data_IF_133539852543
#
_entry.id   IF_133539852543
#
_cell.length_a   1.000
_cell.length_b   1.000
_cell.length_c   1.000
_cell.angle_alpha   90.00
_cell.angle_beta   90.00
_cell.angle_gamma   90.00
#
_symmetry.space_group_name_H-M   'P 1'
#
loop_
_entity.id
_entity.type
_entity.pdbx_description
1 polymer ?
#
# COMPACT_ATOMS: atom_id res chain seq x y z
N UNK A 1 -10.42 -58.81 52.82
CA UNK A 1 -10.36 -57.11 52.38
C UNK A 1 -11.58 -56.98 50.75
N UNK A 2 -11.78 -55.42 50.19
CA UNK A 2 -12.94 -55.38 49.33
C UNK A 2 -12.94 -56.43 47.77
N UNK A 3 -14.00 -56.59 47.62
CA UNK A 3 -14.57 -57.13 45.86
C UNK A 3 -13.83 -56.70 45.09
N UNK A 4 -13.45 -57.26 44.33
CA UNK A 4 -14.38 -58.58 43.18
C UNK A 4 -14.67 -56.70 41.81
N UNK A 5 -14.16 -57.28 40.64
CA UNK A 5 -15.31 -57.32 39.81
C UNK A 5 -14.29 -58.27 38.50
N UNK A 6 -14.51 -58.23 37.31
CA UNK A 6 -14.26 -59.34 36.69
C UNK A 6 -14.29 -58.72 35.21
N UNK A 7 -13.91 -58.50 34.12
CA UNK A 7 -14.03 -58.18 32.58
C UNK A 7 -12.92 -57.00 32.06
N UNK A 8 -12.58 -57.45 31.10
CA UNK A 8 -11.91 -56.56 29.93
C UNK A 8 -11.27 -57.50 28.68
N UNK A 9 -11.76 -58.37 27.86
CA UNK A 9 -11.05 -58.38 26.68
C UNK A 9 -12.29 -58.43 26.00
N UNK A 10 -11.69 -57.70 24.37
CA UNK A 10 -12.14 -57.59 23.41
C UNK A 10 -11.91 -55.96 23.13
N UNK A 11 -11.53 -55.07 22.10
CA UNK A 11 -11.71 -55.82 20.82
C UNK A 11 -10.51 -55.29 20.25
N UNK A 12 -9.73 -55.99 19.10
CA UNK A 12 -8.52 -55.43 18.45
C UNK A 12 -9.20 -55.65 16.64
N UNK A 13 -9.65 -54.85 16.66
CA UNK A 13 -9.73 -54.13 15.03
C UNK A 13 -9.51 -52.48 15.02
N UNK A 14 -9.30 -51.71 13.95
CA UNK A 14 -9.26 -50.15 13.43
C UNK A 14 -9.33 -49.59 14.52
N UNK A 15 -7.90 -49.03 14.56
CA UNK A 15 -7.18 -47.50 14.06
C UNK A 15 -5.92 -47.72 13.82
N UNK A 16 -5.35 -46.86 12.58
CA UNK A 16 -4.10 -46.56 12.24
C UNK A 16 -4.27 -45.40 12.87
N UNK A 17 -3.03 -45.18 14.15
CA UNK A 17 -2.60 -43.79 14.18
C UNK A 17 -1.73 -42.95 13.50
N UNK A 18 -2.21 -42.53 12.57
CA UNK A 18 -1.57 -41.30 11.69
C UNK A 18 -0.84 -40.29 12.31
N UNK A 19 0.44 -39.73 12.48
CA UNK A 19 0.92 -38.83 13.50
C UNK A 19 0.06 -37.87 13.11
N UNK A 20 -0.14 -36.98 14.45
CA UNK A 20 -1.51 -35.92 14.15
C UNK A 20 -0.03 -34.47 13.92
N UNK A 21 0.35 -34.40 12.96
CA UNK A 21 0.90 -32.59 12.99
C UNK A 21 -0.47 -32.22 12.32
N UNK A 22 -1.36 -31.26 13.39
CA UNK A 22 -2.52 -31.08 12.70
C UNK A 22 -2.81 -29.27 12.95
N UNK A 23 -2.91 -28.54 12.12
CA UNK A 23 -4.28 -27.66 12.42
C UNK A 23 -5.15 -27.43 12.95
N UNK A 24 -5.43 -26.52 13.88
CA UNK A 24 -6.65 -26.94 14.81
C UNK A 24 -7.50 -26.38 13.69
N UNK A 25 -8.93 -26.49 14.07
CA UNK A 25 -9.81 -25.21 13.44
C UNK A 25 -10.06 -24.02 13.63
N UNK A 26 -9.56 -23.47 15.29
CA UNK A 26 -9.50 -22.32 15.15
C UNK A 26 -8.55 -21.73 14.52
N UNK A 27 -6.93 -22.74 14.57
CA UNK A 27 -6.12 -21.80 14.10
C UNK A 27 -6.33 -21.80 12.38
N UNK A 28 -6.95 -22.32 11.87
CA UNK A 28 -7.71 -22.42 10.54
C UNK A 28 -8.52 -21.38 10.26
N UNK A 29 -9.49 -21.22 11.46
CA UNK A 29 -10.56 -20.19 10.48
C UNK A 29 -9.58 -18.20 11.22
N UNK A 30 -8.88 -18.57 12.21
CA UNK A 30 -8.01 -17.13 12.71
C UNK A 30 -6.92 -17.11 11.39
N UNK A 31 -6.55 -17.94 10.95
CA UNK A 31 -5.64 -17.55 9.46
C UNK A 31 -6.56 -17.49 8.71
N UNK A 32 -7.73 -17.87 8.22
CA UNK A 32 -8.49 -17.47 6.93
C UNK A 32 -8.82 -15.68 7.53
N UNK A 33 -9.46 -15.48 8.53
CA UNK A 33 -9.90 -13.85 9.34
C UNK A 33 -8.19 -13.20 9.01
N UNK A 34 -7.08 -13.38 9.39
CA UNK A 34 -5.75 -12.69 9.11
C UNK A 34 -5.69 -12.41 7.02
N UNK A 35 -5.97 -13.41 6.40
CA UNK A 35 -5.82 -13.31 5.24
C UNK A 35 -7.26 -12.52 4.51
N UNK A 36 -8.63 -12.45 4.90
CA UNK A 36 -9.75 -11.76 4.87
C UNK A 36 -9.44 -10.18 5.44
N UNK A 37 -8.68 -9.95 6.13
CA UNK A 37 -8.54 -8.62 6.80
C UNK A 37 -7.22 -8.39 6.07
N UNK A 38 -6.73 -8.89 5.12
CA UNK A 38 -5.26 -8.50 4.33
C UNK A 38 -5.69 -8.39 2.91
N UNK A 39 -6.93 -9.10 2.69
CA UNK A 39 -7.51 -8.58 1.30
C UNK A 39 -8.28 -7.51 1.49
N UNK A 40 -9.19 -7.31 2.42
CA UNK A 40 -9.44 -6.39 2.49
C UNK A 40 -9.41 -5.03 2.22
N UNK A 41 -7.95 -5.08 3.31
CA UNK A 41 -7.04 -3.60 3.26
C UNK A 41 -6.61 -3.39 2.13
N UNK A 42 -6.97 -3.85 0.71
CA UNK A 42 -6.65 -3.49 -0.31
C UNK A 42 -7.75 -3.49 -1.40
N UNK A 43 -8.48 -4.20 -1.15
CA UNK A 43 -9.75 -4.62 -1.86
C UNK A 43 -10.59 -3.17 -1.48
N UNK A 44 -10.78 -2.98 -0.55
CA UNK A 44 -11.99 -1.40 -0.08
C UNK A 44 -10.54 -0.39 0.35
N UNK A 45 -10.94 0.69 -0.99
CA UNK A 45 -10.33 2.05 -0.31
C UNK A 45 -10.58 2.79 1.36
N UNK A 46 -9.82 2.99 1.91
CA UNK A 46 -9.57 3.79 3.31
C UNK A 46 -9.99 2.42 4.27
N UNK A 47 -9.67 1.55 3.99
CA UNK A 47 -9.99 0.35 5.24
C UNK A 47 -8.94 0.14 5.90
N UNK A 48 -7.75 1.51 6.67
CA UNK A 48 -6.96 1.58 7.04
C UNK A 48 -7.15 1.21 8.69
N UNK A 49 -8.00 1.15 9.09
CA UNK A 49 -8.18 0.91 10.01
C UNK A 49 -8.52 -0.41 10.62
N UNK A 50 -8.61 -1.10 9.81
CA UNK A 50 -8.25 -2.91 9.86
C UNK A 50 -6.74 -3.56 10.11
N UNK A 51 -5.87 -2.40 10.11
CA UNK A 51 -4.67 -3.06 10.44
C UNK A 51 -4.16 -2.89 12.41
N UNK A 52 -4.90 -2.39 12.56
CA UNK A 52 -4.96 -2.22 14.30
C UNK A 52 -5.97 -3.43 14.91
N UNK A 53 -6.85 -4.19 14.48
CA UNK A 53 -7.96 -5.02 14.32
C UNK A 53 -6.87 -6.43 14.21
N UNK A 54 -6.84 -7.49 15.37
CA UNK A 54 -6.52 -8.47 15.32
C UNK A 54 -7.51 -9.51 15.18
N UNK A 55 -7.82 -9.74 14.15
CA UNK A 55 -8.77 -10.74 14.66
C UNK A 55 -8.49 -12.62 15.00
N UNK A 56 -9.18 -13.02 15.69
CA UNK A 56 -8.83 -14.46 16.45
C UNK A 56 -10.11 -15.37 15.44
N UNK A 57 -10.69 -14.49 14.62
CA UNK A 57 -12.26 -15.88 14.10
C UNK A 57 -12.53 -14.88 13.04
N UNK A 58 -13.46 -15.67 11.77
CA UNK A 58 -13.50 -14.54 10.99
C UNK A 58 -14.70 -13.85 11.57
N UNK A 59 -15.60 -14.48 12.34
CA UNK A 59 -16.96 -13.58 13.22
C UNK A 59 -16.24 -12.50 13.85
N UNK A 60 -15.07 -12.21 14.49
CA UNK A 60 -14.40 -11.49 14.90
C UNK A 60 -14.23 -9.97 14.33
N UNK A 61 -13.84 -10.88 12.65
CA UNK A 61 -13.10 -9.41 11.92
C UNK A 61 -14.90 -8.95 11.32
N UNK A 62 -15.82 -9.84 10.88
CA UNK A 62 -16.91 -9.78 10.60
C UNK A 62 -17.79 -8.15 11.49
N UNK A 63 -17.84 -8.67 12.56
CA UNK A 63 -18.09 -7.68 13.65
C UNK A 63 -17.31 -6.15 13.41
N UNK A 64 -15.93 -5.69 13.17
CA UNK A 64 -15.43 -4.81 13.22
C UNK A 64 -15.24 -4.14 11.46
N UNK A 65 -16.21 -5.14 10.77
CA UNK A 65 -16.25 -4.43 9.14
C UNK A 65 -17.35 -3.19 9.24
N UNK A 66 -16.96 -2.26 8.53
CA UNK A 66 -18.10 -1.75 8.06
C UNK A 66 -18.91 -1.76 6.63
N UNK A 67 -19.70 -0.78 6.48
CA UNK A 67 -20.93 -1.31 5.28
C UNK A 67 -20.20 -2.06 4.20
N UNK A 68 -19.18 -1.07 3.49
CA UNK A 68 -18.50 -1.05 2.25
C UNK A 68 -17.52 -2.45 2.28
N UNK A 69 -17.12 -3.06 3.15
CA UNK A 69 -16.34 -3.96 3.32
C UNK A 69 -17.16 -5.41 3.25
N UNK A 70 -18.04 -4.95 3.85
CA UNK A 70 -19.15 -6.47 4.13
C UNK A 70 -19.95 -7.10 2.61
N UNK A 71 -19.96 -6.36 1.04
CA UNK A 71 -19.69 -7.00 -0.15
C UNK A 71 -18.61 -7.65 -0.28
N UNK A 72 -17.22 -6.91 -0.15
CA UNK A 72 -16.09 -7.95 -0.29
C UNK A 72 -15.67 -8.97 0.13
N UNK A 73 -15.90 -9.16 1.57
CA UNK A 73 -15.91 -10.42 2.27
C UNK A 73 -16.58 -11.52 1.49
N UNK A 74 -17.46 -11.19 1.08
CA UNK A 74 -18.43 -12.90 0.45
C UNK A 74 -17.51 -13.42 -0.76
N UNK A 75 -17.29 -12.47 -1.38
CA UNK A 75 -16.55 -13.19 -2.35
C UNK A 75 -15.06 -13.75 -1.37
N UNK A 76 -14.47 -13.42 -0.47
CA UNK A 76 -13.18 -14.22 0.37
C UNK A 76 -14.22 -15.73 0.72
N UNK A 77 -15.28 -15.26 1.49
CA UNK A 77 -15.87 -16.51 2.10
C UNK A 77 -16.55 -17.76 1.51
N UNK A 78 -16.40 -17.35 0.14
CA UNK A 78 -16.65 -18.11 -0.87
C UNK A 78 -15.26 -19.05 -1.07
N UNK A 79 -14.17 -18.73 -0.55
CA UNK A 79 -13.05 -19.69 -0.83
C UNK A 79 -13.17 -21.14 0.00
N UNK A 80 -13.05 -22.23 -0.58
CA UNK A 80 -13.46 -22.86 0.47
C UNK A 80 -12.37 -23.15 1.34
N UNK A 81 -12.29 -24.18 2.33
CA UNK A 81 -12.00 -24.55 3.27
C UNK A 81 -11.52 -25.81 3.05
N UNK A 82 -10.24 -26.30 2.45
CA UNK A 82 -10.02 -27.72 2.14
C UNK A 82 -9.76 -29.04 3.51
N UNK A 83 -10.82 -29.56 3.38
CA UNK A 83 -11.01 -30.98 4.68
C UNK A 83 -10.06 -31.50 5.14
N UNK A 84 -9.01 -31.70 4.02
CA UNK A 84 -7.45 -31.94 4.80
C UNK A 84 -6.01 -30.96 5.70
N UNK A 85 -6.97 -30.13 6.61
CA UNK A 85 -5.87 -29.18 6.66
C UNK A 85 -5.96 -29.93 8.62
N UNK A 86 -6.36 -30.79 8.66
CA UNK A 86 -6.22 -31.20 10.20
C UNK A 86 -4.86 -32.47 9.88
N UNK A 87 -4.34 -32.54 8.90
CA UNK A 87 -2.94 -33.21 8.48
C UNK A 87 -1.84 -32.06 8.23
N UNK A 88 -2.34 -30.77 7.81
CA UNK A 88 -1.25 -29.52 7.64
C UNK A 88 -0.17 -28.97 8.44
N UNK A 89 1.35 -28.45 8.15
CA UNK A 89 1.96 -28.26 9.36
C UNK A 89 1.83 -26.48 8.74
N UNK A 90 2.50 -25.48 9.76
CA UNK A 90 2.62 -24.59 9.30
C UNK A 90 3.06 -24.15 8.16
N UNK A 91 3.96 -24.72 7.52
CA UNK A 91 3.97 -23.65 6.07
C UNK A 91 3.43 -24.28 5.03
N UNK A 92 2.23 -25.63 5.01
CA UNK A 92 1.22 -25.69 4.28
C UNK A 92 0.25 -24.60 4.45
N UNK A 93 -0.23 -24.48 6.03
CA UNK A 93 -1.23 -23.13 5.83
C UNK A 93 -0.75 -22.32 5.67
N UNK A 94 0.43 -21.50 5.64
CA UNK A 94 0.84 -20.06 5.06
C UNK A 94 0.64 -19.61 3.65
N UNK A 95 1.24 -20.78 3.14
CA UNK A 95 1.24 -21.08 1.67
C UNK A 95 -0.18 -21.33 0.64
N UNK A 96 -1.01 -22.06 2.06
CA UNK A 96 -2.46 -21.75 1.33
C UNK A 96 -3.23 -20.69 1.30
N UNK A 97 -3.11 -19.93 2.81
CA UNK A 97 -4.08 -18.52 3.03
C UNK A 97 -3.19 -17.20 2.75
N UNK A 98 -1.63 -17.32 2.53
CA UNK A 98 -1.14 -16.36 2.40
C UNK A 98 -0.69 -16.56 0.52
N UNK A 99 -0.96 -17.80 0.00
CA UNK A 99 -0.89 -17.83 -1.39
C UNK A 99 -1.71 -17.89 -2.15
N UNK A 100 -2.15 -19.14 -2.14
CA UNK A 100 -3.08 -20.22 -2.87
C UNK A 100 -4.57 -19.52 -2.75
N UNK A 101 -5.15 -18.91 -1.57
CA UNK A 101 -6.36 -18.42 -1.50
C UNK A 101 -6.73 -17.25 -2.35
N UNK A 102 -5.51 -15.63 -2.66
CA UNK A 102 -5.52 -15.11 -2.84
C UNK A 102 -5.47 -15.09 -4.64
N UNK A 103 -5.14 -16.44 -5.13
CA UNK A 103 -5.57 -16.35 -6.91
C UNK A 103 -7.17 -17.15 -7.16
N UNK A 104 -7.68 -17.46 -6.13
CA UNK A 104 -9.23 -17.61 -6.56
C UNK A 104 -9.68 -16.89 -7.07
N UNK A 105 -10.87 -17.08 -8.21
CA UNK A 105 -11.42 -16.41 -8.58
C UNK A 105 -12.83 -15.41 -8.02
N UNK A 106 -13.08 -14.37 -8.66
CA UNK A 106 -14.16 -13.42 -8.16
C UNK A 106 -13.54 -12.24 -6.55
N UNK A 107 -12.27 -12.68 -6.25
CA UNK A 107 -11.52 -11.64 -5.90
C UNK A 107 -10.86 -10.55 -6.65
N UNK A 108 -11.37 -9.03 -5.95
CA UNK A 108 -10.74 -7.93 -6.77
C UNK A 108 -9.21 -8.34 -6.83
N UNK A 109 -8.71 -7.65 -7.85
CA UNK A 109 -7.31 -7.27 -8.48
C UNK A 109 -6.40 -6.44 -7.59
N UNK A 110 -7.12 -5.70 -6.60
CA UNK A 110 -6.48 -4.55 -5.99
C UNK A 110 -6.61 -5.35 -4.71
N UNK A 111 -7.38 -6.23 -4.22
CA UNK A 111 -7.45 -6.98 -3.12
C UNK A 111 -6.42 -8.22 -2.88
N UNK A 112 -5.85 -8.71 -4.30
CA UNK A 112 -4.71 -9.37 -4.11
C UNK A 112 -3.13 -8.99 -4.19
N UNK A 113 -3.02 -8.03 -3.57
CA UNK A 113 -1.71 -7.11 -3.29
C UNK A 113 -1.71 -7.56 -1.93
N UNK A 114 -2.74 -7.82 -1.09
CA UNK A 114 -2.86 -8.09 0.14
C UNK A 114 -1.84 -9.64 0.18
N UNK A 115 -1.77 -10.55 -0.40
CA UNK A 115 -0.98 -12.17 -0.39
C UNK A 115 -0.03 -11.46 0.96
N UNK A 116 0.79 -10.60 0.37
CA UNK A 116 2.53 -10.67 1.18
C UNK A 116 2.14 -10.26 2.63
N UNK A 117 1.12 -9.26 2.74
CA UNK A 117 0.50 -8.68 4.30
C UNK A 117 0.01 -10.42 4.92
N UNK A 118 -0.73 -11.15 4.49
CA UNK A 118 -1.64 -11.70 4.75
C UNK A 118 -0.30 -13.25 5.24
N UNK A 119 0.50 -13.56 4.23
CA UNK A 119 1.92 -14.37 4.60
C UNK A 119 3.02 -14.05 5.55
N UNK A 120 2.86 -12.58 5.80
CA UNK A 120 3.38 -12.33 7.14
C UNK A 120 2.75 -12.22 8.61
N UNK A 121 1.50 -11.83 8.49
CA UNK A 121 0.71 -12.01 9.19
C UNK A 121 0.23 -13.58 9.86
N UNK A 122 0.13 -14.35 9.27
CA UNK A 122 -0.24 -16.32 9.29
C UNK A 122 1.04 -16.65 10.05
N UNK A 123 2.33 -16.35 8.95
CA UNK A 123 3.63 -16.79 10.12
C UNK A 123 4.14 -16.36 11.21
N UNK A 124 3.36 -15.03 11.78
CA UNK A 124 3.36 -14.47 13.15
C UNK A 124 2.73 -15.84 13.98
N UNK A 125 1.28 -16.09 13.53
CA UNK A 125 0.49 -17.16 14.48
C UNK A 125 1.41 -18.17 15.03
N UNK A 126 1.80 -18.10 16.67
CA UNK A 126 2.01 -19.37 17.56
C UNK A 126 0.46 -20.17 17.25
N UNK A 127 1.17 -21.79 16.53
CA UNK A 127 0.57 -22.59 16.37
C UNK A 127 1.17 -23.65 17.46
N UNK A 128 0.19 -24.64 18.09
CA UNK A 128 0.42 -25.58 18.99
C UNK A 128 1.23 -26.25 18.98
N UNK A 129 2.33 -27.32 19.69
CA UNK A 129 3.30 -28.37 19.39
C UNK A 129 2.48 -29.33 20.32
N UNK A 130 2.89 -30.59 19.48
CA UNK A 130 1.71 -31.66 20.45
C UNK A 130 2.43 -32.02 21.42
N UNK A 131 2.01 -32.47 22.71
CA UNK A 131 2.05 -33.16 23.95
C UNK A 131 2.95 -34.28 23.64
N UNK A 132 4.25 -35.01 24.22
CA UNK A 132 4.59 -35.88 24.07
C UNK A 132 5.17 -36.56 25.45
N UNK A 133 4.48 -38.11 25.28
CA UNK A 133 4.20 -38.91 26.52
C UNK A 133 4.40 -40.15 26.09
N UNK A 134 5.44 -41.31 26.75
CA UNK A 134 6.02 -42.11 26.19
C UNK A 134 5.39 -43.87 26.73
N UNK A 135 5.36 -44.63 25.72
CA UNK A 135 4.48 -46.03 26.27
C UNK A 135 4.60 -46.26 27.56
N UNK A 136 3.86 -47.14 28.13
CA UNK A 136 3.62 -49.23 27.93
C UNK A 136 2.13 -49.82 27.90
N UNK A 137 1.52 -50.09 27.48
CA UNK A 137 1.21 -51.58 27.29
C UNK A 137 0.97 -52.28 28.17
N UNK A 138 -0.11 -53.59 28.12
CA UNK A 138 -0.63 -54.32 26.85
C UNK A 138 -1.91 -54.65 26.70
N UNK A 139 -2.63 -55.04 25.34
CA UNK A 139 -3.63 -56.01 25.28
C UNK A 139 -4.71 -56.47 25.71
N UNK A 140 -5.60 -57.28 24.87
CA UNK A 140 -7.20 -58.17 25.18
C UNK A 140 -7.07 -59.35 24.85
N UNK A 141 -9.21 -59.27 24.46
CA UNK A 141 -9.95 -60.35 23.76
C UNK A 141 -10.98 -61.38 24.06
N UNK A 142 -12.32 -60.84 24.22
CA UNK A 142 -13.44 -61.98 24.48
C UNK A 142 -14.42 -61.21 25.04
N UNK A 143 -15.96 -60.41 24.76
CA UNK A 143 -16.90 -60.57 23.82
C UNK A 143 -18.26 -61.25 24.58
N UNK A 144 -19.20 -60.49 24.94
CA UNK A 144 -20.72 -60.96 24.91
C UNK A 144 -21.95 -59.97 24.10
N UNK A 145 -23.18 -60.33 24.15
CA UNK A 145 -24.50 -59.77 23.58
C UNK A 145 -25.29 -60.23 24.54
N UNK A 146 -26.73 -59.70 24.06
CA UNK A 146 -28.33 -59.33 23.16
C UNK A 146 -29.14 -58.58 24.18
N UNK A 147 -30.34 -58.21 23.43
CA UNK A 147 -30.89 -58.04 22.55
C UNK A 147 -32.45 -56.95 22.97
N UNK A 148 -32.66 -56.65 21.81
CA UNK A 148 -33.90 -55.54 21.59
C UNK A 148 -34.21 -54.79 22.07
N UNK A 149 -35.76 -53.68 21.64
CA UNK A 149 -36.82 -53.98 20.74
C UNK A 149 -37.12 -52.73 19.86
N UNK A 150 -37.79 -53.39 19.00
CA UNK A 150 -37.97 -51.89 17.79
C UNK A 150 -39.13 -51.45 18.50
N UNK A 151 -39.48 -50.21 17.88
CA UNK A 151 -40.70 -50.00 16.45
C UNK A 151 -40.82 -48.60 16.10
N UNK A 152 -41.17 -48.74 14.56
CA UNK A 152 -41.63 -47.70 13.47
C UNK A 152 -42.93 -46.79 14.66
N UNK A 153 -43.31 -45.71 13.16
CA UNK A 153 -42.94 -45.30 12.00
C UNK A 153 -43.68 -44.18 11.63
N UNK A 154 -43.53 -43.63 10.57
CA UNK A 154 -43.57 -42.45 9.67
C UNK A 154 -45.04 -41.17 10.44
N UNK A 155 -45.31 -40.17 9.67
CA UNK A 155 -44.96 -39.33 8.34
C UNK A 155 -44.63 -38.44 7.71
N UNK A 156 -44.28 -37.45 7.14
CA UNK A 156 -44.03 -36.58 6.42
C UNK A 156 -45.66 -36.29 5.77
N UNK A 157 -46.27 -35.44 5.21
CA UNK A 157 -45.59 -33.52 4.48
C UNK A 157 -46.54 -32.57 4.35
N UNK A 158 -45.42 -31.35 4.21
CA UNK A 158 -45.66 -30.22 3.59
C UNK A 158 -46.81 -29.40 3.19
N UNK A 159 -46.18 -27.50 3.10
CA UNK A 159 -46.84 -26.63 2.62
C UNK A 159 -48.07 -25.63 3.54
N UNK A 160 -47.59 -24.96 2.60
CA UNK A 160 -48.07 -23.25 2.95
C UNK A 160 -49.25 -22.71 1.82
N UNK A 161 -49.91 -21.58 1.87
CA UNK A 161 -49.44 -20.41 2.61
C UNK A 161 -51.02 -19.67 3.14
N UNK A 162 -50.51 -18.25 3.64
CA UNK A 162 -51.64 -17.28 4.05
C UNK A 162 -52.10 -16.93 5.27
N UNK A 163 -53.36 -16.31 6.11
CA UNK A 163 -53.00 -14.62 5.50
C UNK A 163 -53.11 -14.15 7.09
N UNK A 164 -53.05 -13.10 6.83
CA UNK A 164 -52.86 -12.14 8.40
C UNK A 164 -54.31 -11.17 8.34
N UNK A 165 -54.81 -10.69 9.58
CA UNK A 165 -54.17 -9.50 9.99
C UNK A 165 -54.33 -9.44 11.90
N UNK A 166 -54.47 -8.38 12.75
CA UNK A 166 -54.36 -7.27 12.15
C UNK A 166 -53.54 -6.05 13.87
N UNK A 167 -54.38 -5.11 14.03
CA UNK A 167 -53.70 -4.05 15.45
C UNK A 167 -52.02 -3.53 14.94
N UNK A 168 -52.04 -1.94 15.20
CA UNK A 168 -52.31 -1.03 15.48
C UNK A 168 -52.31 -0.72 16.99
N UNK A 169 -51.16 0.79 17.42
CA UNK A 169 -51.44 1.92 16.79
C UNK A 169 -49.84 2.50 16.71
N UNK A 170 -49.44 3.59 15.77
CA UNK A 170 -49.90 4.95 15.59
C UNK A 170 -49.37 5.76 16.70
N UNK A 171 -48.49 6.94 16.56
CA UNK A 171 -48.48 7.81 15.28
C UNK A 171 -47.37 9.62 16.06
N UNK A 172 -46.83 10.38 15.83
CA UNK A 172 -46.17 10.27 13.88
C UNK A 172 -44.56 11.22 14.28
N UNK A 173 -44.63 12.38 13.40
CA UNK A 173 -43.70 13.63 12.91
C UNK A 173 -43.47 14.42 14.21
N UNK A 174 -41.91 15.01 14.38
CA UNK A 174 -42.16 15.79 12.59
C UNK A 174 -40.85 16.60 13.13
N UNK A 175 -40.29 17.56 12.24
CA UNK A 175 -38.83 17.99 12.60
C UNK A 175 -39.24 19.72 12.74
N UNK A 176 -38.22 20.04 13.41
CA UNK A 176 -37.88 21.15 13.00
C UNK A 176 -36.38 22.16 13.12
N UNK A 177 -36.02 22.96 12.06
CA UNK A 177 -34.21 23.79 12.74
C UNK A 177 -35.07 24.69 12.93
N UNK A 178 -33.86 26.09 14.03
CA UNK A 178 -33.84 27.29 14.42
C UNK A 178 -32.26 27.52 14.52
N UNK A 179 -32.27 28.94 14.24
CA UNK A 179 -31.00 29.65 14.45
C UNK A 179 -30.68 30.55 15.71
N UNK A 180 -30.04 31.43 15.13
CA UNK A 180 -29.82 32.45 16.24
C UNK A 180 -28.51 32.70 17.63
N UNK A 181 -28.54 33.83 18.12
CA UNK A 181 -26.66 33.82 17.92
C UNK A 181 -26.77 34.84 18.64
N UNK A 182 -24.99 35.49 19.43
CA UNK A 182 -24.73 36.54 20.01
C UNK A 182 -25.24 36.56 21.34
N UNK A 183 -24.64 37.15 22.45
CA UNK A 183 -23.50 37.82 23.04
C UNK A 183 -23.11 37.40 24.27
N UNK A 184 -22.00 37.81 24.22
CA UNK A 184 -20.94 38.51 25.64
C UNK A 184 -21.24 38.61 26.66
N UNK A 185 -20.92 37.58 27.50
CA UNK A 185 -20.16 38.40 29.39
C UNK A 185 -19.63 37.75 29.69
N UNK A 186 -18.51 37.76 30.25
CA UNK A 186 -17.31 36.85 31.22
C UNK A 186 -17.37 37.32 32.09
N UNK A 187 -17.53 36.26 33.24
CA UNK A 187 -16.63 36.18 35.22
C UNK A 187 -15.18 35.75 34.85
N UNK A 188 -14.97 35.66 36.17
CA UNK A 188 -13.65 34.88 36.08
C UNK A 188 -13.75 34.14 37.49
N UNK A 189 -12.63 33.27 37.67
CA UNK A 189 -12.74 32.51 38.49
C UNK A 189 -13.69 31.23 38.60
N UNK A 190 -13.67 30.02 38.54
CA UNK A 190 -11.88 29.25 39.72
C UNK A 190 -11.87 28.04 38.79
N UNK A 191 -10.31 27.46 39.43
CA UNK A 191 -9.31 26.79 38.48
C UNK A 191 -8.47 25.48 39.75
N UNK A 192 -8.87 25.81 40.52
CA UNK A 192 -8.33 25.18 41.61
C UNK A 192 -8.41 23.72 42.02
N UNK A 193 -9.64 23.08 41.79
CA UNK A 193 -10.51 21.74 41.90
C UNK A 193 -9.84 20.74 41.02
N UNK A 194 -9.21 20.79 40.06
CA UNK A 194 -8.85 20.18 39.00
C UNK A 194 -7.46 19.22 38.97
N UNK A 195 -6.68 20.16 40.23
CA UNK A 195 -5.13 19.84 40.42
C UNK A 195 -5.23 18.79 41.29
N UNK A 196 -6.08 18.22 42.54
CA UNK A 196 -5.63 18.19 43.70
C UNK A 196 -5.99 16.49 43.49
N UNK A 197 -6.42 16.06 42.50
CA UNK A 197 -6.96 14.91 41.96
C UNK A 197 -6.22 14.18 41.08
N UNK A 198 -4.93 14.93 40.49
CA UNK A 198 -4.06 14.54 40.03
C UNK A 198 -2.67 14.57 40.75
N UNK A 199 -2.08 14.82 41.95
CA UNK A 199 -1.27 14.41 42.94
C UNK A 199 -0.74 13.21 43.46
N UNK A 200 -2.12 12.72 43.87
CA UNK A 200 -2.09 11.68 44.96
C UNK A 200 -1.73 10.28 44.11
N UNK A 201 -2.54 9.84 43.02
CA UNK A 201 -1.56 8.67 42.32
C UNK A 201 0.34 8.54 41.69
N UNK A 202 0.78 9.94 42.50
CA UNK A 202 2.36 10.30 41.73
C UNK A 202 3.21 9.72 42.89
N UNK A 203 3.35 9.02 43.94
CA UNK A 203 3.85 8.67 44.71
C UNK A 203 3.71 6.93 45.05
N UNK A 204 3.81 6.16 44.95
CA UNK A 204 4.36 4.96 45.75
C UNK A 204 4.52 4.04 44.14
N UNK A 205 6.46 3.86 43.60
CA UNK A 205 6.43 3.00 43.75
C UNK A 205 8.67 2.90 43.32
N UNK A 206 9.19 3.03 44.36
CA UNK A 206 10.43 3.22 44.18
C UNK A 206 11.28 2.52 44.26
N UNK A 207 11.83 2.20 43.51
CA UNK A 207 13.26 1.46 42.95
C UNK A 207 13.37 0.34 43.43
N UNK A 208 12.90 -0.72 42.92
CA UNK A 208 13.66 -2.09 42.93
C UNK A 208 14.13 -2.18 41.77
N UNK A 209 15.54 -2.99 41.53
CA UNK A 209 16.52 -3.21 40.54
C UNK A 209 16.95 -2.88 39.21
N UNK A 210 17.49 -2.27 38.51
CA UNK A 210 18.11 -2.14 37.66
C UNK A 210 18.96 -3.71 37.34
N UNK A 211 19.67 -4.45 38.56
CA UNK A 211 19.92 -5.74 38.77
C UNK A 211 19.51 -6.82 37.14
N UNK A 212 18.17 -6.95 37.24
CA UNK A 212 17.68 -7.78 36.32
C UNK A 212 17.80 -7.57 35.12
N UNK A 213 17.77 -6.24 34.80
CA UNK A 213 18.30 -6.16 32.96
C UNK A 213 19.95 -6.06 32.52
N UNK A 214 20.70 -5.91 33.33
CA UNK A 214 21.60 -6.25 33.50
C UNK A 214 22.34 -8.10 33.06
N UNK A 215 21.64 -8.68 34.00
CA UNK A 215 21.29 -10.21 33.71
C UNK A 215 20.28 -11.03 32.50
N UNK A 216 19.96 -9.90 32.42
CA UNK A 216 19.06 -10.34 30.93
C UNK A 216 19.72 -9.97 29.53
N UNK A 217 20.58 -8.97 29.88
CA UNK A 217 21.52 -8.57 28.96
C UNK A 217 22.50 -9.44 28.72
N UNK A 218 23.16 -9.97 29.79
CA UNK A 218 24.34 -11.35 29.55
C UNK A 218 23.87 -12.31 29.46
N UNK A 219 22.56 -13.04 29.62
CA UNK A 219 21.92 -14.29 29.15
C UNK A 219 22.03 -13.77 27.58
N UNK A 220 21.60 -12.69 26.96
CA UNK A 220 21.19 -12.49 25.48
C UNK A 220 22.92 -12.96 24.87
N UNK A 221 23.63 -11.89 25.51
CA UNK A 221 25.40 -12.10 25.08
C UNK A 221 25.72 -13.48 24.57
N UNK A 222 25.53 -14.06 26.12
CA UNK A 222 26.29 -15.42 26.67
C UNK A 222 25.74 -16.35 25.34
N UNK A 223 24.19 -16.05 25.34
CA UNK A 223 23.05 -17.18 23.94
C UNK A 223 24.13 -16.76 22.44
N UNK A 224 24.08 -15.17 22.17
CA UNK A 224 24.94 -15.11 20.82
C UNK A 224 26.56 -15.61 20.54
N UNK A 225 27.62 -15.39 21.84
CA UNK A 225 28.55 -16.18 22.02
C UNK A 225 28.60 -17.59 21.34
N UNK A 226 27.72 -18.96 22.17
CA UNK A 226 27.31 -19.94 22.11
C UNK A 226 27.33 -20.24 20.47
N UNK A 227 26.36 -19.13 20.30
CA UNK A 227 25.54 -19.20 18.60
C UNK A 227 26.51 -19.28 17.47
N UNK A 228 27.71 -18.09 18.06
CA UNK A 228 29.29 -18.02 16.91
C UNK A 228 30.26 -18.89 17.49
N UNK A 229 30.28 -19.51 18.53
CA UNK A 229 30.86 -20.65 18.82
C UNK A 229 30.87 -22.06 17.86
N UNK A 230 29.11 -22.46 17.66
CA UNK A 230 28.52 -23.78 17.31
C UNK A 230 28.98 -23.10 15.46
N UNK A 231 28.71 -21.87 15.46
CA UNK A 231 28.49 -22.02 14.34
C UNK A 231 29.93 -21.67 13.69
N UNK A 232 30.70 -21.22 14.13
CA UNK A 232 32.29 -21.16 13.55
C UNK A 232 32.81 -22.96 13.74
N UNK A 233 32.83 -23.24 14.64
CA UNK A 233 33.09 -24.75 14.49
C UNK A 233 31.90 -25.82 13.79
N UNK A 234 31.02 -25.76 13.20
CA UNK A 234 30.13 -26.47 12.27
C UNK A 234 30.69 -25.96 11.07
N UNK A 235 31.19 -24.17 10.81
CA UNK A 235 31.99 -24.04 9.51
C UNK A 235 32.91 -24.81 9.34
N UNK A 236 33.74 -24.57 10.46
CA UNK A 236 35.20 -25.43 10.14
C UNK A 236 35.09 -26.71 9.80
N UNK A 237 34.17 -27.74 10.43
CA UNK A 237 33.98 -29.01 10.83
C UNK A 237 33.49 -29.30 9.03
N UNK A 238 32.76 -28.26 8.50
CA UNK A 238 32.48 -28.27 7.04
C UNK A 238 33.60 -27.77 6.12
N UNK A 239 34.47 -27.65 6.67
CA UNK A 239 35.61 -26.81 5.61
C UNK A 239 36.63 -27.98 5.80
N UNK A 240 36.93 -28.77 7.26
CA UNK A 240 37.89 -29.90 6.87
C UNK A 240 36.85 -31.02 6.05
N UNK A 241 35.85 -31.45 6.11
CA UNK A 241 35.22 -32.39 5.34
C UNK A 241 34.99 -32.20 3.82
N UNK A 242 34.98 -30.98 3.53
CA UNK A 242 35.07 -30.69 1.87
C UNK A 242 36.60 -30.70 1.42
N UNK A 243 38.20 -30.57 2.19
CA UNK A 243 39.76 -30.76 1.93
C UNK A 243 39.61 -32.29 2.18
N UNK A 244 38.87 -33.47 3.06
CA UNK A 244 39.25 -34.61 3.06
C UNK A 244 38.40 -35.11 1.36
N UNK A 245 36.93 -34.51 1.17
CA UNK A 245 36.45 -34.85 0.30
C UNK A 245 37.34 -35.06 -1.71
N UNK A 246 38.10 -33.78 -1.13
CA UNK A 246 38.76 -33.09 -2.34
C UNK A 246 39.80 -34.20 -2.72
N UNK A 247 40.96 -34.42 -1.68
CA UNK A 247 41.96 -35.33 -0.93
C UNK A 247 41.58 -37.04 -1.99
N UNK A 248 40.27 -37.39 -1.67
CA UNK A 248 40.09 -38.80 -2.39
C UNK A 248 39.72 -38.89 -3.58
N UNK A 249 39.78 -37.76 -4.09
CA UNK A 249 38.97 -37.69 -5.66
C UNK A 249 40.29 -37.86 -6.50
N UNK A 250 41.40 -37.86 -6.05
CA UNK A 250 43.02 -37.62 -6.88
C UNK A 250 42.89 -38.88 -7.33
N UNK A 251 42.93 -39.62 -6.79
CA UNK A 251 43.71 -41.51 -7.15
C UNK A 251 42.91 -42.20 -7.64
N UNK A 252 41.79 -42.31 -7.95
CA UNK A 252 41.14 -43.41 -8.71
C UNK A 252 39.93 -43.14 -9.59
N UNK A 253 40.50 -42.55 -10.63
CA UNK A 253 39.93 -42.20 -11.90
C UNK A 253 41.01 -42.38 -12.96
N UNK A 254 41.80 -44.02 -13.45
CA UNK A 254 41.99 -44.19 -14.37
C UNK A 254 41.11 -45.46 -15.47
N UNK A 255 39.95 -45.14 -15.50
CA UNK A 255 39.10 -45.67 -16.55
C UNK A 255 38.02 -45.34 -17.30
N UNK A 256 38.05 -45.23 -18.91
CA UNK A 256 36.92 -44.29 -19.22
C UNK A 256 35.73 -45.43 -19.70
N UNK A 257 35.11 -45.02 -18.51
CA UNK A 257 33.50 -45.57 -18.50
C UNK A 257 33.13 -44.46 -19.71
N UNK A 258 31.90 -45.52 -20.04
CA UNK A 258 30.90 -44.76 -21.18
C UNK A 258 30.22 -43.42 -20.54
N UNK A 259 30.18 -42.95 -19.08
CA UNK A 259 29.38 -42.52 -18.37
C UNK A 259 30.63 -41.12 -18.70
N UNK A 260 31.58 -40.98 -18.80
CA UNK A 260 32.76 -40.50 -18.70
C UNK A 260 32.34 -39.31 -19.58
N UNK A 261 32.01 -40.24 -20.76
CA UNK A 261 32.23 -39.20 -22.43
C UNK A 261 30.70 -38.26 -22.45
N UNK A 262 29.42 -39.07 -21.62
CA UNK A 262 28.36 -38.38 -21.37
C UNK A 262 28.61 -37.18 -20.48
N UNK A 263 29.01 -37.35 -19.52
CA UNK A 263 29.68 -35.96 -18.82
C UNK A 263 30.27 -34.81 -19.52
N UNK A 264 31.12 -35.54 -20.10
CA UNK A 264 32.07 -34.90 -21.37
C UNK A 264 31.35 -33.69 -22.24
N UNK A 265 30.43 -34.53 -23.07
CA UNK A 265 29.46 -33.88 -23.93
C UNK A 265 28.16 -32.88 -22.81
N UNK A 266 27.75 -32.97 -21.78
CA UNK A 266 26.74 -32.70 -21.16
C UNK A 266 27.67 -30.97 -20.57
N UNK A 267 29.21 -31.48 -20.18
CA UNK A 267 29.83 -30.07 -19.98
C UNK A 267 30.25 -29.03 -21.46
N UNK A 268 30.47 -30.24 -22.28
CA UNK A 268 30.44 -29.27 -23.61
C UNK A 268 29.17 -28.29 -23.89
N UNK A 269 28.20 -29.01 -23.78
CA UNK A 269 26.74 -28.24 -24.06
C UNK A 269 26.81 -27.54 -23.16
N UNK A 270 26.55 -27.31 -21.76
CA UNK A 270 26.84 -26.60 -21.04
C UNK A 270 27.38 -25.06 -21.36
N UNK A 271 28.78 -25.20 -22.06
CA UNK A 271 29.77 -24.28 -22.20
C UNK A 271 29.42 -23.76 -23.40
N UNK A 272 28.79 -24.23 -24.47
CA UNK A 272 27.63 -23.74 -25.83
C UNK A 272 26.75 -23.10 -25.50
N UNK A 273 26.22 -23.75 -24.57
CA UNK A 273 24.45 -22.22 -24.04
C UNK A 273 25.32 -21.15 -22.99
N UNK A 274 26.51 -21.27 -22.22
CA UNK A 274 27.18 -20.25 -21.97
C UNK A 274 27.59 -19.16 -22.33
N UNK A 275 28.44 -19.97 -23.50
CA UNK A 275 28.78 -18.97 -24.54
C UNK A 275 27.69 -18.43 -25.51
N UNK A 276 26.63 -18.64 -25.74
CA UNK A 276 25.22 -18.16 -26.25
C UNK A 276 25.01 -17.12 -25.79
N UNK A 277 24.66 -17.53 -24.21
CA UNK A 277 24.27 -16.36 -23.09
C UNK A 277 25.42 -15.38 -22.98
N UNK A 278 26.72 -15.83 -23.46
CA UNK A 278 27.72 -14.32 -23.36
C UNK A 278 27.36 -13.44 -24.09
N UNK A 279 27.55 -14.04 -25.56
CA UNK A 279 27.36 -13.57 -26.76
C UNK A 279 25.76 -12.53 -26.79
N UNK A 280 24.67 -12.58 -26.24
CA UNK A 280 23.73 -12.08 -25.95
C UNK A 280 23.78 -11.25 -24.32
N UNK A 281 24.53 -11.27 -24.04
CA UNK A 281 24.82 -10.29 -23.01
C UNK A 281 25.44 -9.30 -23.66
N UNK A 282 26.29 -9.83 -24.14
CA UNK A 282 27.12 -8.80 -24.96
C UNK A 282 26.96 -7.79 -26.03
N UNK A 283 26.01 -8.56 -26.86
CA UNK A 283 25.41 -7.30 -27.96
C UNK A 283 24.06 -6.61 -26.91
N UNK A 284 23.37 -7.34 -25.82
CA UNK A 284 22.83 -6.44 -24.99
C UNK A 284 23.47 -5.36 -24.50
N UNK A 285 24.76 -5.56 -24.09
CA UNK A 285 25.25 -4.60 -23.29
C UNK A 285 25.78 -2.90 -24.70
N UNK A 286 26.14 -3.56 -25.53
CA UNK A 286 26.45 -2.82 -26.66
C UNK A 286 24.99 -1.74 -27.18
N UNK A 287 24.03 -2.82 -27.45
CA UNK A 287 22.51 -1.77 -27.67
C UNK A 287 22.47 -1.06 -26.60
N UNK A 288 22.38 -1.06 -24.44
CA UNK A 288 22.30 -0.35 -24.18
C UNK A 288 23.36 0.35 -24.14
N UNK A 289 24.27 0.83 -24.61
CA UNK A 289 25.66 1.59 -24.41
C UNK A 289 25.11 3.03 -25.63
N UNK A 290 24.86 2.17 -27.07
CA UNK A 290 24.60 3.10 -28.33
C UNK A 290 22.98 4.00 -27.84
N UNK A 291 22.52 3.16 -26.97
CA UNK A 291 20.67 4.03 -26.21
C UNK A 291 21.56 4.87 -25.30
N UNK A 292 22.31 4.79 -24.75
CA UNK A 292 22.58 5.66 -23.86
C UNK A 292 23.75 7.08 -24.32
N UNK A 293 24.29 6.60 -25.60
CA UNK A 293 25.04 7.60 -26.29
C UNK A 293 24.24 8.46 -27.26
N UNK A 294 22.81 7.82 -27.63
CA UNK A 294 22.22 8.18 -28.39
C UNK A 294 21.39 9.29 -27.67
N UNK A 295 20.64 8.67 -26.23
CA UNK A 295 19.66 9.76 -25.30
C UNK A 295 20.97 11.13 -24.93
N UNK A 296 22.54 10.42 -24.35
CA UNK A 296 23.25 11.53 -23.99
C UNK A 296 22.97 12.97 -25.23
N UNK A 297 23.36 12.70 -26.82
CA UNK A 297 23.64 13.65 -27.43
C UNK A 297 22.50 14.18 -27.85
N UNK A 298 20.89 13.31 -27.62
CA UNK A 298 19.36 14.10 -27.71
C UNK A 298 19.35 15.04 -26.67
N UNK A 299 19.71 14.60 -25.45
CA UNK A 299 19.81 15.71 -24.36
C UNK A 299 20.75 16.84 -24.22
N UNK A 300 22.35 16.68 -25.17
CA UNK A 300 22.87 17.77 -25.81
C UNK A 300 22.07 18.68 -26.57
N UNK A 301 21.37 18.24 -27.27
CA UNK A 301 20.80 18.59 -28.28
C UNK A 301 19.68 19.67 -28.15
N UNK A 302 18.86 19.24 -26.94
CA UNK A 302 17.47 19.95 -26.71
C UNK A 302 17.99 21.11 -25.33
N UNK A 303 19.34 20.50 -24.88
CA UNK A 303 19.67 21.88 -24.09
C UNK A 303 20.25 22.26 -24.94
N UNK A 304 20.96 22.84 -26.23
CA UNK A 304 21.56 24.06 -27.21
C UNK A 304 20.27 24.71 -27.39
N UNK A 305 19.03 23.96 -27.58
CA UNK A 305 18.17 24.35 -28.25
C UNK A 305 17.71 25.13 -27.16
N UNK A 306 17.36 24.94 -25.98
CA UNK A 306 16.44 25.74 -24.81
C UNK A 306 17.45 26.69 -24.85
N UNK A 307 18.84 26.79 -24.71
CA UNK A 307 19.74 28.28 -24.44
C UNK A 307 19.23 28.64 -25.80
N UNK A 308 19.00 28.01 -27.00
CA UNK A 308 18.69 29.46 -28.44
C UNK A 308 17.60 29.94 -28.10
N UNK A 309 16.47 29.26 -27.65
CA UNK A 309 15.52 29.64 -27.81
C UNK A 309 15.04 30.61 -26.34
N UNK A 310 16.00 30.71 -24.89
CA UNK A 310 16.34 31.89 -24.09
C UNK A 310 16.87 33.01 -24.84
N UNK A 311 17.74 32.93 -25.63
CA UNK A 311 18.22 33.78 -26.18
C UNK A 311 17.64 34.60 -26.96
N UNK A 312 16.65 33.94 -28.11
CA UNK A 312 15.66 34.60 -28.85
C UNK A 312 14.14 35.65 -27.76
N UNK A 313 14.42 34.61 -27.03
CA UNK A 313 12.84 35.08 -25.60
C UNK A 313 13.46 36.47 -25.13
N UNK A 314 14.96 36.50 -25.18
CA UNK A 314 15.72 37.93 -24.53
C UNK A 314 15.49 39.41 -25.41
N UNK A 315 16.35 38.84 -26.35
CA UNK A 315 16.26 39.50 -27.93
C UNK A 315 14.64 40.12 -28.09
N UNK A 316 13.92 39.42 -28.10
CA UNK A 316 12.66 40.00 -28.21
C UNK A 316 12.07 40.68 -27.13
N UNK A 317 12.01 40.44 -25.77
CA UNK A 317 12.00 41.17 -24.90
C UNK A 317 12.50 42.39 -24.74
N UNK A 318 13.85 42.73 -25.34
CA UNK A 318 14.37 43.88 -25.36
C UNK A 318 13.99 44.73 -26.85
N UNK A 319 13.84 43.76 -27.90
CA UNK A 319 12.83 44.82 -29.12
C UNK A 319 11.67 45.09 -28.15
N UNK A 320 10.60 44.54 -27.69
CA UNK A 320 9.87 45.25 -26.63
C UNK A 320 9.71 46.18 -25.92
N UNK A 321 10.47 46.15 -25.58
CA UNK A 321 11.22 47.72 -24.22
C UNK A 321 11.43 48.55 -25.30
N UNK A 322 12.44 48.35 -26.24
CA UNK A 322 12.47 49.33 -27.41
C UNK A 322 11.26 49.85 -28.13
N UNK A 323 10.14 49.86 -28.14
CA UNK A 323 9.49 50.22 -28.96
C UNK A 323 8.22 50.49 -27.39
N UNK A 324 8.40 50.06 -26.74
CA UNK A 324 7.37 50.84 -25.55
C UNK A 324 7.69 51.89 -24.73
N UNK A 325 9.01 52.36 -24.87
CA UNK A 325 10.26 53.61 -24.65
C UNK A 325 9.59 54.65 -25.55
N UNK A 326 9.82 54.05 -26.95
CA UNK A 326 9.33 55.02 -28.67
C UNK A 326 7.80 55.13 -28.46
N UNK A 327 7.04 54.41 -27.69
CA UNK A 327 5.78 55.05 -27.57
C UNK A 327 5.50 55.97 -26.33
N UNK A 328 6.27 55.65 -25.23
CA UNK A 328 5.95 56.49 -24.06
C UNK A 328 6.45 57.31 -24.58
N UNK A 329 7.75 57.34 -25.58
CA UNK A 329 8.16 59.48 -26.13
C UNK A 329 7.52 59.71 -27.06
N UNK A 330 6.85 59.02 -27.61
CA UNK A 330 5.68 59.70 -28.63
C UNK A 330 4.09 60.38 -28.65
N UNK A 331 4.31 60.44 -27.01
CA UNK A 331 3.16 61.31 -26.58
C UNK A 331 2.43 62.76 -26.40
N UNK A 332 1.73 63.28 -27.85
CA UNK A 332 2.13 64.53 -27.58
C UNK A 332 0.93 65.49 -26.61
N UNK A 333 1.26 66.29 -26.21
CA UNK A 333 0.85 67.01 -24.65
C UNK A 333 -0.69 68.01 -25.02
N UNK A 334 -1.95 67.29 -24.72
CA UNK A 334 -3.04 67.86 -25.08
C UNK A 334 -3.51 68.39 -23.77
N UNK A 335 -3.81 69.88 -23.84
CA UNK A 335 -4.46 71.07 -23.04
C UNK A 335 -5.94 70.81 -22.88
N UNK A 336 -6.30 70.73 -21.43
CA UNK A 336 -7.63 70.86 -20.89
C UNK A 336 -9.11 71.80 -21.74
N UNK A 337 -9.46 71.16 -22.38
CA UNK A 337 -10.55 71.93 -22.53
C UNK A 337 -12.06 71.68 -22.13
N UNK A 338 -12.78 72.79 -21.53
CA UNK A 338 -13.89 72.61 -20.73
C UNK A 338 -15.37 71.56 -20.99
N UNK A 339 -15.97 70.89 -20.05
CA UNK A 339 -16.91 70.09 -20.47
C UNK A 339 -18.17 71.64 -20.92
N UNK A 340 -19.26 71.24 -22.10
CA UNK A 340 -20.54 71.55 -21.91
C UNK A 340 -21.31 70.41 -22.54
N UNK A 341 -22.49 70.16 -21.89
CA UNK A 341 -23.48 69.27 -22.08
C UNK A 341 -24.45 69.43 -22.60
N UNK A 342 -24.48 68.45 -23.99
CA UNK A 342 -26.01 68.58 -24.78
C UNK A 342 -26.46 67.09 -25.30
N UNK A 343 -27.78 66.70 -25.00
CA UNK A 343 -28.10 65.36 -25.19
C UNK A 343 -28.79 65.39 -26.71
N UNK A 344 -28.92 64.11 -27.31
CA UNK A 344 -29.86 64.05 -28.00
C UNK A 344 -29.90 62.20 -29.10
N UNK A 345 -30.62 61.60 -28.48
CA UNK A 345 -30.65 60.07 -29.45
C UNK A 345 -29.67 59.10 -29.89
N UNK A 346 -29.85 58.40 -29.64
CA UNK A 346 -29.45 57.25 -30.27
C UNK A 346 -30.27 56.56 -31.38
N UNK A 347 -30.44 55.38 -32.08
CA UNK A 347 -29.46 54.39 -31.81
C UNK A 347 -28.98 53.51 -33.16
N UNK A 348 -27.85 52.86 -32.68
CA UNK A 348 -27.17 51.45 -33.04
C UNK A 348 -27.57 51.40 -34.84
N UNK A 349 -26.47 50.92 -35.27
CA UNK A 349 -26.11 49.67 -36.15
C UNK A 349 -24.67 49.16 -35.75
N UNK A 350 -24.84 47.55 -35.77
CA UNK A 350 -23.37 46.64 -35.26
C UNK A 350 -22.85 46.12 -35.95
N UNK A 351 -21.84 46.23 -36.88
CA UNK A 351 -20.53 45.40 -37.09
C UNK A 351 -19.74 45.63 -36.75
N UNK A 352 -18.43 44.77 -36.33
CA UNK A 352 -17.08 45.21 -35.77
C UNK A 352 -16.31 44.61 -37.29
N UNK A 353 -15.43 45.35 -37.95
CA UNK A 353 -14.93 45.06 -38.93
C UNK A 353 -13.84 43.75 -38.52
N UNK A 354 -13.65 42.62 -39.22
CA UNK A 354 -12.89 41.35 -38.44
C UNK A 354 -11.50 41.83 -38.64
N UNK A 355 -10.77 41.84 -37.83
CA UNK A 355 -9.22 42.16 -37.90
C UNK A 355 -8.98 40.47 -38.25
N UNK A 356 -8.58 39.93 -38.82
CA UNK A 356 -7.72 39.00 -39.11
C UNK A 356 -6.19 39.12 -38.52
N UNK A 357 -6.22 38.77 -37.46
CA UNK A 357 -4.63 38.16 -37.35
C UNK A 357 -3.74 37.70 -37.50
N UNK A 358 -2.89 37.17 -38.27
CA UNK A 358 -2.08 36.58 -38.96
C UNK A 358 -1.74 35.45 -38.27
N UNK A 359 -1.84 34.28 -39.60
CA UNK A 359 -1.14 32.97 -38.64
C UNK A 359 0.15 33.03 -39.02
N UNK A 360 1.12 33.47 -37.89
CA UNK A 360 2.14 33.09 -37.89
C UNK A 360 2.30 31.74 -37.17
N UNK A 361 3.59 31.30 -37.81
CA UNK A 361 3.60 29.00 -37.47
C UNK A 361 4.02 29.00 -36.45
N UNK A 362 3.57 27.33 -36.19
CA UNK A 362 4.50 26.14 -35.09
C UNK A 362 5.65 27.05 -33.98
N UNK A 363 5.10 27.71 -33.20
CA UNK A 363 6.22 27.47 -31.78
C UNK A 363 5.17 26.73 -31.43
N UNK A 364 5.72 25.76 -30.36
CA UNK A 364 4.87 24.64 -29.83
C UNK A 364 5.05 25.27 -28.56
N UNK A 365 3.46 25.73 -28.70
CA UNK A 365 2.95 27.15 -27.25
C UNK A 365 2.53 26.16 -25.99
N UNK A 366 3.67 26.09 -24.82
CA UNK A 366 3.26 25.87 -23.76
C UNK A 366 2.45 25.54 -22.91
N UNK A 367 1.66 24.34 -23.55
CA UNK A 367 0.24 24.30 -22.25
C UNK A 367 0.41 24.08 -21.01
N UNK A 368 0.18 25.31 -20.27
CA UNK A 368 -0.21 25.21 -18.89
C UNK A 368 -1.59 24.01 -18.29
N UNK A 369 -1.76 23.23 -17.55
CA UNK A 369 -2.21 22.99 -16.87
C UNK A 369 -2.57 22.85 -15.53
N UNK A 370 -3.97 23.09 -15.02
CA UNK A 370 -3.92 22.84 -13.58
C UNK A 370 -4.38 21.71 -12.73
N UNK A 371 -3.31 21.01 -11.71
CA UNK A 371 -3.28 19.66 -11.28
C UNK A 371 -3.77 20.20 -10.02
N UNK A 372 -5.05 18.97 -9.49
CA UNK A 372 -5.45 18.57 -8.27
C UNK A 372 -4.23 18.23 -7.64
N UNK A 373 -5.05 17.94 -5.90
CA UNK A 373 -3.85 17.08 -4.88
C UNK A 373 -4.05 15.46 -5.96
N UNK A 374 -2.03 15.03 -5.94
CA UNK A 374 -1.87 13.59 -6.25
C UNK A 374 -2.52 13.14 -4.74
N UNK A 375 -2.70 11.86 -5.12
CA UNK A 375 -3.19 10.61 -4.26
C UNK A 375 -1.86 9.97 -3.78
N UNK A 376 -2.40 8.60 -3.05
CA UNK A 376 -0.70 8.06 -2.52
C UNK A 376 0.00 6.92 -3.69
N UNK A 377 -0.87 7.07 -4.86
CA UNK A 377 0.15 6.42 -6.21
C UNK A 377 0.34 7.68 -6.85
N UNK A 378 0.93 8.27 -6.42
CA UNK A 378 1.23 9.58 -7.49
C UNK A 378 0.10 10.14 -8.70
N UNK A 379 -1.02 9.96 -8.58
CA UNK A 379 -2.06 9.97 -9.59
C UNK A 379 -2.78 11.42 -9.29
N UNK A 380 -2.60 12.58 -9.98
CA UNK A 380 -3.78 13.98 -9.66
C UNK A 380 -4.49 13.71 -10.36
N UNK A 381 -5.41 14.03 -9.22
CA UNK A 381 -7.02 13.72 -8.85
C UNK A 381 -7.67 14.36 -9.34
N UNK A 382 -7.20 15.43 -10.15
CA UNK A 382 -7.86 16.59 -11.47
C UNK A 382 -6.85 17.05 -12.15
N UNK A 383 -6.93 17.51 -13.13
CA UNK A 383 -6.74 18.36 -14.41
C UNK A 383 -7.18 19.28 -14.98
N UNK A 384 -7.62 20.49 -14.83
CA UNK A 384 -8.30 21.63 -15.19
C UNK A 384 -6.99 22.57 -15.77
N UNK A 385 -7.94 23.10 -16.92
CA UNK A 385 -7.39 24.20 -17.88
C UNK A 385 -7.15 25.78 -17.71
N UNK A 386 -8.05 26.07 -16.23
CA UNK A 386 -7.88 26.85 -15.90
C UNK A 386 -7.62 27.00 -14.17
N UNK A 387 -6.21 27.71 -13.46
CA UNK A 387 -6.61 28.15 -12.17
C UNK A 387 -7.90 27.78 -11.30
N UNK A 388 -8.42 26.71 -10.56
CA UNK A 388 -9.62 26.87 -9.74
C UNK A 388 -8.70 27.22 -7.91
N UNK A 389 -9.48 28.09 -7.48
CA UNK A 389 -8.54 28.28 -6.33
C UNK A 389 -9.16 27.16 -5.28
N UNK A 390 -9.01 27.01 -4.29
CA UNK A 390 -9.63 25.50 -3.46
C UNK A 390 -9.64 24.35 -4.50
N UNK A 391 -9.18 24.21 -5.74
CA UNK A 391 -9.29 22.75 -6.33
C UNK A 391 -8.08 22.16 -7.35
N UNK A 392 -6.85 23.46 -7.58
CA UNK A 392 -5.76 23.73 -8.44
C UNK A 392 -4.92 23.54 -7.09
N UNK A 393 -3.48 22.82 -7.38
CA UNK A 393 -2.72 22.92 -6.12
C UNK A 393 -1.20 23.28 -7.20
N UNK A 394 -1.45 22.27 -7.99
CA UNK A 394 0.25 22.88 -9.64
C UNK A 394 -0.38 23.01 -10.71
N UNK A 395 0.57 24.02 -11.19
CA UNK A 395 0.59 24.34 -12.39
C UNK A 395 2.00 23.23 -13.14
N UNK A 396 1.36 22.57 -14.03
CA UNK A 396 2.20 21.67 -14.91
C UNK A 396 2.25 22.32 -16.18
N UNK A 397 3.72 22.47 -16.65
CA UNK A 397 3.80 23.22 -18.20
C UNK A 397 4.26 21.52 -19.17
N UNK A 398 3.60 21.26 -20.32
CA UNK A 398 3.86 20.58 -21.40
C UNK A 398 3.87 21.03 -22.13
N UNK A 399 4.65 20.73 -23.69
CA UNK A 399 4.59 20.64 -25.22
C UNK A 399 3.80 19.98 -25.76
N UNK A 400 3.75 18.63 -25.43
CA UNK A 400 3.32 17.77 -26.02
C UNK A 400 2.00 17.00 -25.64
N UNK A 401 1.70 18.07 -24.40
CA UNK A 401 0.34 17.54 -23.81
C UNK A 401 0.76 15.79 -23.22
N UNK A 402 1.62 15.04 -23.39
CA UNK A 402 2.05 13.65 -22.53
C UNK A 402 3.12 13.63 -21.71
N UNK A 403 4.17 14.95 -22.03
CA UNK A 403 4.97 14.62 -20.53
C UNK A 403 4.76 16.24 -19.87
N UNK A 404 5.31 16.52 -18.98
CA UNK A 404 5.37 17.85 -18.78
C UNK A 404 6.52 18.31 -17.15
N UNK A 405 6.40 18.93 -16.63
CA UNK A 405 7.25 19.95 -15.77
C UNK A 405 6.00 20.63 -14.68
N UNK A 406 6.01 20.04 -13.73
CA UNK A 406 4.90 20.47 -12.50
C UNK A 406 6.01 21.07 -11.01
N UNK A 407 4.82 22.28 -11.08
CA UNK A 407 5.43 23.21 -9.47
C UNK A 407 4.37 23.37 -8.56
N UNK A 408 4.19 23.45 -7.69
CA UNK A 408 2.85 24.20 -6.81
C UNK A 408 3.03 25.27 -7.12
N UNK A 409 1.70 25.46 -7.18
CA UNK A 409 1.15 26.95 -8.25
C UNK A 409 1.79 28.53 -7.34
N UNK A 410 2.31 29.17 -8.00
CA UNK A 410 2.49 30.41 -7.19
C UNK A 410 1.19 31.52 -6.73
N UNK A 411 0.54 31.16 -5.78
CA UNK A 411 -0.44 32.26 -6.17
C UNK A 411 -1.34 31.90 -4.27
N UNK A 412 -1.09 33.03 -3.56
CA UNK A 412 -1.71 32.92 -1.93
C UNK A 412 -2.81 32.04 -1.72
N UNK A 413 -3.61 32.09 -2.19
CA UNK A 413 -4.66 31.29 -1.91
C UNK A 413 -4.86 29.68 -1.90
N UNK A 414 -3.81 29.33 -3.14
CA UNK A 414 -3.44 28.09 -3.16
C UNK A 414 -2.28 27.64 -2.20
N UNK A 415 -1.67 28.59 -1.40
CA UNK A 415 -0.34 28.07 -0.50
C UNK A 415 -1.17 28.18 1.01
N UNK A 416 -2.24 29.02 0.88
CA UNK A 416 -3.19 29.13 2.40
C UNK A 416 -3.99 28.04 2.26
N UNK A 417 -4.45 27.46 1.23
CA UNK A 417 -4.88 26.21 1.46
C UNK A 417 -4.64 25.20 1.59
N UNK A 418 -2.95 25.30 0.84
CA UNK A 418 -2.30 24.00 0.67
C UNK A 418 -1.68 24.02 2.38
N UNK A 419 -0.94 24.52 3.25
CA UNK A 419 -0.31 24.93 4.56
C UNK A 419 -1.64 24.21 5.30
N UNK A 420 -2.88 24.30 5.18
CA UNK A 420 -3.76 23.61 6.15
C UNK A 420 -3.67 22.42 6.18
N UNK A 421 -3.42 22.05 5.72
CA UNK A 421 -3.13 20.24 5.22
C UNK A 421 -2.20 19.77 4.46
N UNK A 422 -0.88 19.67 4.87
CA UNK A 422 0.61 20.21 3.42
C UNK A 422 0.10 18.31 3.24
N UNK A 423 0.38 17.34 4.36
CA UNK A 423 0.55 16.28 4.42
C UNK A 423 -0.32 15.23 3.02
N UNK A 424 -1.97 15.88 2.89
CA UNK A 424 -2.66 15.21 2.37
C UNK A 424 -2.50 15.95 0.82
N UNK A 425 -2.16 17.04 0.80
CA UNK A 425 -1.91 17.65 -0.64
C UNK A 425 -1.19 17.64 -0.92
N UNK A 426 0.43 17.68 -0.68
CA UNK A 426 1.17 17.77 -1.06
C UNK A 426 2.03 16.51 -1.40
N UNK A 427 1.91 15.42 -0.23
CA UNK A 427 2.79 14.80 -0.04
C UNK A 427 2.91 13.52 -1.20
N UNK A 428 1.83 13.15 -1.98
CA UNK A 428 1.50 12.77 -3.38
C UNK A 428 2.25 13.09 -4.04
N UNK A 429 2.71 14.20 -4.52
CA UNK A 429 3.91 15.06 -5.49
C UNK A 429 4.84 15.85 -5.12
N UNK A 430 5.37 16.41 -3.92
CA UNK A 430 6.22 16.92 -3.25
C UNK A 430 6.63 15.94 -2.79
N UNK A 431 8.66 16.61 -1.77
CA UNK A 431 9.18 16.24 -0.56
C UNK A 431 9.56 17.25 -0.84
N UNK A 432 9.44 17.57 0.92
CA UNK A 432 9.48 19.03 1.91
C UNK A 432 10.52 18.32 3.34
N UNK A 433 11.08 18.90 3.63
CA UNK A 433 12.18 19.06 4.94
C UNK A 433 11.06 18.16 6.30
N UNK A 434 9.89 19.48 6.31
CA UNK A 434 8.94 18.66 7.39
C UNK A 434 7.67 19.10 6.53
N UNK A 435 6.86 18.03 6.90
CA UNK A 435 5.32 18.35 6.30
C UNK A 435 4.53 18.67 7.35
N UNK A 436 4.99 18.77 9.27
CA UNK A 436 4.31 18.80 10.14
C UNK A 436 4.52 20.21 10.70
N UNK A 437 5.38 20.80 10.18
CA UNK A 437 6.04 22.30 11.13
C UNK A 437 5.70 23.54 9.77
N UNK A 438 4.54 23.52 9.66
CA UNK A 438 4.15 24.63 8.80
C UNK A 438 3.24 25.84 9.51
N UNK A 439 3.23 25.76 11.29
CA UNK A 439 2.92 26.79 11.91
C UNK A 439 3.62 28.02 11.91
N UNK A 440 3.03 29.72 11.24
CA UNK A 440 3.59 30.82 10.53
C UNK A 440 4.20 30.59 9.18
N UNK A 441 4.63 29.54 8.73
CA UNK A 441 4.76 29.67 7.04
C UNK A 441 3.59 30.47 6.86
N UNK A 442 3.75 31.19 5.42
CA UNK A 442 2.79 31.62 4.84
C UNK A 442 3.11 31.43 3.44
N UNK A 443 4.04 30.52 2.60
CA UNK A 443 4.26 30.85 1.48
C UNK A 443 4.99 29.19 0.77
N UNK A 444 4.84 29.06 0.12
CA UNK A 444 5.11 27.60 -0.71
C UNK A 444 6.82 27.94 -1.67
N UNK A 445 7.77 27.41 -1.69
CA UNK A 445 8.96 27.72 -2.83
C UNK A 445 9.23 26.39 -3.28
N UNK A 446 9.45 26.36 -5.00
CA UNK A 446 9.58 25.34 -5.68
C UNK A 446 11.29 25.12 -5.96
N UNK A 447 12.02 24.82 -5.25
CA UNK A 447 13.74 24.17 -5.33
C UNK A 447 13.64 23.39 -6.50
N UNK A 448 12.97 22.43 -6.92
CA UNK A 448 13.25 21.63 -8.04
C UNK A 448 12.06 21.49 -8.76
N UNK A 449 11.81 21.48 -10.17
CA UNK A 449 10.21 21.45 -10.76
C UNK A 449 10.08 19.59 -10.25
N UNK A 450 9.00 18.61 -10.14
CA UNK A 450 8.67 17.53 -10.44
C UNK A 450 8.61 17.34 -12.05
N UNK A 451 8.42 15.81 -12.37
CA UNK A 451 8.05 15.51 -13.51
C UNK A 451 6.61 14.87 -13.03
N UNK A 452 5.45 14.60 -14.86
CA UNK A 452 4.48 13.87 -14.90
C UNK A 452 4.18 13.20 -16.11
N UNK A 453 3.96 12.15 -16.68
CA UNK A 453 3.29 11.64 -17.61
C UNK A 453 1.56 11.56 -17.91
N UNK A 454 1.28 11.29 -18.81
CA UNK A 454 -0.39 11.61 -18.99
C UNK A 454 -0.46 10.10 -19.73
N UNK A 455 -1.18 9.09 -18.86
CA UNK A 455 -1.47 7.69 -18.95
C UNK A 455 -2.38 7.51 -18.36
N UNK A 456 -3.20 6.13 -19.29
CA UNK A 456 -4.87 5.56 -18.96
C UNK A 456 -6.01 6.91 -18.82
N UNK A 457 -5.38 8.19 -19.33
CA UNK A 457 -6.20 9.32 -19.63
C UNK A 457 -6.16 10.02 -17.94
N UNK A 458 -5.34 9.80 -17.30
CA UNK A 458 -4.71 10.18 -16.00
C UNK A 458 -3.83 10.90 -15.98
N UNK A 459 -2.63 12.09 -15.24
CA UNK A 459 -1.86 12.81 -14.52
C UNK A 459 -0.99 11.54 -13.69
N UNK A 460 -0.05 11.16 -14.07
CA UNK A 460 0.78 10.48 -13.25
C UNK A 460 2.11 10.91 -12.96
N UNK A 461 2.84 11.18 -11.68
CA UNK A 461 3.91 11.92 -11.23
C UNK A 461 4.99 10.46 -11.00
N UNK A 462 6.03 11.49 -12.03
CA UNK A 462 7.37 10.18 -12.31
C UNK A 462 8.53 10.79 -11.60
N UNK A 463 8.54 11.92 -10.96
CA UNK A 463 9.75 12.70 -9.96
C UNK A 463 8.92 13.96 -9.60
N UNK A 464 8.89 13.40 -7.84
CA UNK A 464 8.34 14.58 -7.05
C UNK A 464 9.17 15.74 -6.88
N UNK A 465 8.48 17.02 -7.10
CA UNK A 465 8.91 18.24 -6.51
C UNK A 465 9.65 18.02 -5.42
N UNK A 466 10.49 19.68 -5.07
CA UNK A 466 11.14 19.81 -4.27
C UNK A 466 10.44 20.97 -3.85
N UNK A 467 10.52 21.28 -2.46
CA UNK A 467 9.86 22.66 -2.22
C UNK A 467 9.94 22.92 -0.37
N UNK A 468 10.23 24.17 -0.20
CA UNK A 468 10.38 24.04 1.39
C UNK A 468 9.64 25.35 1.63
N UNK A 469 9.25 25.53 2.66
CA UNK A 469 8.07 26.59 3.36
C UNK A 469 9.05 27.56 4.02
N UNK A 470 8.14 28.96 4.10
CA UNK A 470 8.61 30.22 4.46
C UNK A 470 7.09 31.17 4.91
#
# INVERSE_FOLDING_TARGET
>A
MKRLIYLFPLFISLLVSIPAKAVTEKEMDQARALAAQAYLRYANDGSGYLDNIHPKSMSQLERALKTKEKENIKAFKNIPVPSDYASWDKQKLVDYWGVKAFAASGLLQKGRVGKGRAKKNISAMKISEPVKTEKTVAKPAATTAKPAQDKQEAAKPAQTPADAPESESKTDSSLNVSQETSDTTAPNLDNDKFFADLEEETQIKKAEDHTWIYILILCILVAVVVALVVFASNVMKRNEARLAEADRIHDDNLTPSADSDKMREKFAAAMATKNEELATLSQKIESLNSLNTSLKVNIQGLTAEVVSLRTRLSEANARIRSFEEKAAGATPQAAPVKQQSATTATPASTVPTRQTSPTDADTPAVRSIYLGRANAKGIFVRADRSLIPGNSIYRLDTTDGYAGSFRVAANQEVWEHTLRSPIELLSGACIAPNFTETSGMTKIVNDSAGTAIFEDGCWKVIRKAKIHFE
#
